data_IF_226755819703
#
_entry.id   IF_226755819703
#
_cell.length_a   1.000
_cell.length_b   1.000
_cell.length_c   1.000
_cell.angle_alpha   90.00
_cell.angle_beta   90.00
_cell.angle_gamma   90.00
#
_symmetry.space_group_name_H-M   'P 1'
#
loop_
_entity.id
_entity.type
_entity.pdbx_description
1 polymer ?
#
# COMPACT_ATOMS: atom_id res chain seq x y z
N UNK A 1 -65.55 11.53 32.53
CA UNK A 1 -64.29 12.05 32.50
C UNK A 1 -62.87 10.75 32.45
N UNK A 2 -62.71 10.71 30.90
CA UNK A 2 -61.97 11.63 30.01
C UNK A 2 -60.44 12.14 30.67
N UNK A 3 -59.55 11.07 30.18
CA UNK A 3 -58.33 11.30 29.67
C UNK A 3 -57.97 10.76 28.58
N UNK A 4 -57.71 11.18 27.59
CA UNK A 4 -57.05 10.83 25.98
C UNK A 4 -55.89 10.87 26.10
N UNK A 5 -54.92 9.55 26.74
CA UNK A 5 -53.45 9.80 26.19
C UNK A 5 -53.47 9.00 25.00
N UNK A 6 -52.92 9.84 23.96
CA UNK A 6 -53.05 9.95 22.30
C UNK A 6 -51.34 9.13 22.77
N UNK A 7 -51.18 7.84 22.77
CA UNK A 7 -49.62 6.93 22.35
C UNK A 7 -49.03 7.67 20.79
N UNK A 8 -48.64 8.54 21.19
CA UNK A 8 -47.70 9.20 20.07
C UNK A 8 -46.76 8.41 19.79
N UNK A 9 -46.68 7.78 18.24
CA UNK A 9 -45.15 7.03 17.68
C UNK A 9 -44.33 7.89 17.63
N UNK A 10 -43.07 7.47 18.36
CA UNK A 10 -41.86 7.42 18.37
C UNK A 10 -41.07 7.05 17.61
N UNK A 11 -41.28 7.12 16.33
CA UNK A 11 -40.97 7.05 14.66
C UNK A 11 -39.08 7.26 15.10
N UNK A 12 -38.11 5.64 16.20
CA UNK A 12 -36.75 6.24 16.09
C UNK A 12 -36.06 6.02 14.40
N UNK A 13 -35.87 6.94 13.63
CA UNK A 13 -35.07 6.79 12.82
C UNK A 13 -33.55 6.69 12.71
N UNK A 14 -33.19 5.25 12.92
CA UNK A 14 -31.94 4.56 12.89
C UNK A 14 -31.19 4.96 11.64
N UNK A 15 -30.61 6.47 11.49
CA UNK A 15 -29.40 6.22 10.45
C UNK A 15 -28.07 5.56 10.87
N UNK A 16 -27.93 4.96 10.49
CA UNK A 16 -26.94 4.28 10.58
C UNK A 16 -25.66 5.11 10.12
N UNK A 17 -24.95 5.37 11.13
CA UNK A 17 -23.34 6.16 10.43
C UNK A 17 -22.61 5.15 9.49
N UNK A 18 -22.75 5.14 8.42
CA UNK A 18 -21.58 4.54 7.12
C UNK A 18 -20.40 5.34 7.57
N UNK A 19 -19.58 4.84 8.63
CA UNK A 19 -17.84 5.52 8.49
C UNK A 19 -17.65 4.89 7.30
N UNK A 20 -17.65 6.17 6.66
CA UNK A 20 -16.63 5.64 5.12
C UNK A 20 -15.62 6.48 5.89
N UNK A 21 -14.20 5.48 5.52
CA UNK A 21 -12.99 5.04 6.00
C UNK A 21 -12.31 6.07 4.62
N UNK A 22 -11.76 7.68 4.76
CA UNK A 22 -11.07 7.99 3.70
C UNK A 22 -10.34 7.40 3.44
N UNK A 23 -9.64 7.38 1.92
CA UNK A 23 -8.52 6.36 1.06
C UNK A 23 -7.04 7.82 1.69
N UNK A 24 -6.07 6.82 2.50
CA UNK A 24 -5.23 7.93 3.29
C UNK A 24 -4.32 7.88 1.76
N UNK A 25 -3.93 9.18 1.09
CA UNK A 25 -3.29 9.55 -0.31
C UNK A 25 -2.12 10.26 0.62
N UNK A 26 -0.90 10.30 -0.19
CA UNK A 26 0.61 10.76 -0.53
C UNK A 26 0.62 11.41 -1.46
N UNK A 27 1.42 12.38 -1.28
CA UNK A 27 1.92 13.26 -2.86
C UNK A 27 0.20 13.37 -3.86
N UNK A 28 -0.82 13.32 -3.25
CA UNK A 28 -2.13 13.77 -4.40
C UNK A 28 -2.79 12.26 -4.73
N UNK A 29 -2.04 10.91 -4.52
CA UNK A 29 -2.61 9.44 -4.42
C UNK A 29 -2.29 9.38 -5.70
N UNK A 30 -2.14 7.72 -5.70
CA UNK A 30 -1.25 6.68 -7.01
C UNK A 30 -2.22 7.06 -8.29
N UNK A 31 -1.52 7.07 -9.40
CA UNK A 31 -2.29 7.16 -10.61
C UNK A 31 -2.73 5.93 -10.82
N UNK A 32 -3.51 5.58 -10.79
CA UNK A 32 -4.15 4.18 -11.00
C UNK A 32 -4.38 3.87 -13.04
N UNK A 33 -4.07 5.12 -13.60
CA UNK A 33 -3.97 4.72 -15.27
C UNK A 33 -2.53 3.70 -15.30
N UNK A 34 -1.43 3.88 -14.72
CA UNK A 34 -0.43 3.18 -14.85
C UNK A 34 -0.38 2.17 -14.25
N UNK A 35 -1.24 1.32 -13.50
CA UNK A 35 -1.45 0.46 -12.70
C UNK A 35 -1.38 -0.84 -13.83
N UNK A 36 -0.41 -1.72 -13.28
CA UNK A 36 0.40 -2.64 -14.16
C UNK A 36 0.33 -4.10 -12.82
N UNK A 37 -0.75 -4.88 -13.45
CA UNK A 37 -0.37 -6.49 -12.81
C UNK A 37 0.73 -6.89 -12.85
N UNK A 38 1.50 -7.19 -11.48
CA UNK A 38 2.71 -7.52 -11.20
C UNK A 38 3.06 -9.47 -12.01
N UNK A 39 2.20 -9.97 -12.02
CA UNK A 39 2.74 -10.37 -13.06
C UNK A 39 2.96 -10.90 -14.18
N UNK A 40 2.82 -9.25 -15.26
CA UNK A 40 3.29 -9.06 -16.44
C UNK A 40 4.94 -8.09 -16.21
N UNK A 41 5.00 -7.88 -14.47
CA UNK A 41 6.46 -7.20 -14.32
C UNK A 41 7.27 -8.38 -14.55
N UNK A 42 7.52 -9.56 -13.54
CA UNK A 42 8.31 -10.58 -13.16
C UNK A 42 8.97 -10.97 -14.56
N UNK A 43 8.23 -11.09 -15.39
CA UNK A 43 9.26 -11.66 -16.75
C UNK A 43 9.92 -10.53 -17.31
N UNK A 44 9.53 -9.31 -16.96
CA UNK A 44 10.29 -8.02 -18.16
C UNK A 44 10.78 -7.37 -17.12
N UNK A 45 10.79 -7.11 -16.23
CA UNK A 45 11.66 -6.41 -14.62
C UNK A 45 12.77 -5.40 -14.87
N UNK A 46 13.55 -5.81 -15.75
CA UNK A 46 14.61 -4.69 -16.18
C UNK A 46 13.85 -3.78 -17.13
N UNK A 47 12.96 -4.03 -18.22
CA UNK A 47 12.29 -3.13 -18.98
C UNK A 47 11.20 -1.73 -17.72
N UNK A 48 10.82 -2.15 -16.92
CA UNK A 48 10.29 -1.59 -15.84
C UNK A 48 11.13 -0.70 -14.89
N UNK A 49 12.47 -1.07 -14.61
CA UNK A 49 13.39 -0.01 -13.93
C UNK A 49 13.83 1.23 -14.29
N UNK A 50 13.15 1.95 -15.60
CA UNK A 50 13.04 3.60 -16.24
C UNK A 50 12.15 3.90 -15.99
N UNK A 51 10.74 3.04 -15.78
CA UNK A 51 9.39 3.57 -16.56
C UNK A 51 8.85 4.12 -14.87
N UNK A 52 7.61 5.02 -14.84
CA UNK A 52 6.53 5.07 -13.65
C UNK A 52 5.88 4.50 -14.01
N UNK A 53 5.20 3.71 -12.93
CA UNK A 53 4.41 2.48 -12.58
C UNK A 53 3.31 1.94 -11.60
N UNK A 54 2.16 1.82 -11.63
CA UNK A 54 1.24 1.73 -10.00
C UNK A 54 1.62 0.31 -9.74
N UNK A 55 1.92 0.50 -8.68
CA UNK A 55 2.01 -1.11 -7.86
C UNK A 55 0.18 -1.26 -7.13
N UNK A 56 -0.14 -2.55 -6.82
CA UNK A 56 -1.14 -2.78 -6.01
C UNK A 56 -1.08 -3.74 -5.00
N UNK A 57 -0.89 -4.04 -3.93
CA UNK A 57 -1.06 -4.85 -3.35
C UNK A 57 -1.15 -4.75 -1.61
N UNK A 58 -0.84 -5.40 -0.55
CA UNK A 58 -1.33 -5.44 1.00
C UNK A 58 -0.07 -4.99 1.85
N UNK A 59 -0.08 -3.93 2.24
CA UNK A 59 0.69 -3.48 3.62
C UNK A 59 1.07 -4.51 4.31
N UNK A 60 2.40 -5.40 4.24
CA UNK A 60 2.26 -6.36 5.67
C UNK A 60 3.17 -6.18 6.83
N UNK A 61 4.30 -4.96 6.20
CA UNK A 61 5.03 -4.06 7.44
C UNK A 61 5.22 -3.02 6.92
N UNK A 62 5.53 -1.70 8.40
CA UNK A 62 6.31 -0.79 8.55
C UNK A 62 6.74 -0.10 9.30
N UNK A 63 8.25 0.49 8.63
CA UNK A 63 9.14 1.08 9.60
C UNK A 63 8.48 1.68 11.17
N UNK A 64 7.96 1.03 12.08
CA UNK A 64 7.91 1.26 13.71
C UNK A 64 8.00 2.66 14.16
N UNK A 65 9.19 2.86 14.01
CA UNK A 65 10.18 4.06 14.64
C UNK A 65 9.89 5.61 13.48
N UNK A 66 9.82 5.23 12.42
CA UNK A 66 10.22 6.33 11.19
C UNK A 66 8.83 6.45 10.27
N UNK A 67 8.23 5.50 9.87
CA UNK A 67 7.64 5.47 9.06
C UNK A 67 7.74 5.55 8.07
N UNK A 68 9.30 5.53 7.54
CA UNK A 68 9.94 5.99 6.10
C UNK A 68 10.12 4.81 5.15
N UNK A 69 9.97 3.38 5.35
CA UNK A 69 9.75 2.56 4.63
C UNK A 69 8.75 1.73 5.22
N UNK A 70 8.31 0.65 4.09
CA UNK A 70 6.68 -0.21 4.15
C UNK A 70 7.06 -1.25 2.79
N UNK A 71 6.84 -2.57 3.40
CA UNK A 71 6.67 -3.67 2.25
C UNK A 71 5.29 -3.84 1.96
N UNK A 72 5.40 -3.83 0.82
CA UNK A 72 3.65 -4.49 0.09
C UNK A 72 4.18 -5.59 -0.41
N UNK A 73 2.82 -6.77 0.03
CA UNK A 73 2.48 -7.57 -0.55
C UNK A 73 1.52 -7.85 -1.80
N UNK A 74 2.65 -7.81 -3.18
CA UNK A 74 1.65 -7.68 -3.92
C UNK A 74 1.26 -9.15 -4.81
N UNK A 75 1.81 -10.19 -4.80
CA UNK A 75 1.48 -11.59 -5.00
C UNK A 75 1.77 -12.42 -4.01
N UNK A 76 1.39 -14.10 -3.98
CA UNK A 76 1.86 -14.50 -3.43
C UNK A 76 3.33 -14.92 -2.94
N UNK A 77 3.88 -14.89 -1.91
CA UNK A 77 5.56 -15.15 -1.72
C UNK A 77 6.59 -13.91 -2.78
N UNK A 78 5.35 -12.64 -3.45
CA UNK A 78 6.33 -11.61 -3.90
C UNK A 78 6.14 -10.57 -2.67
N UNK A 79 7.09 -9.80 -2.49
CA UNK A 79 6.60 -8.66 -1.17
C UNK A 79 8.08 -7.71 -2.50
N UNK A 80 7.73 -6.49 -2.11
CA UNK A 80 8.21 -5.53 -2.79
C UNK A 80 8.07 -4.04 -1.25
N UNK A 81 9.84 -3.78 -1.03
CA UNK A 81 9.78 -3.12 -0.39
C UNK A 81 10.00 -1.52 -1.06
N UNK A 82 9.17 -0.77 -0.33
CA UNK A 82 8.94 0.65 -0.90
C UNK A 82 9.63 1.72 0.25
N UNK A 83 10.49 2.38 0.13
CA UNK A 83 11.38 3.23 0.21
C UNK A 83 11.29 4.41 -0.25
N UNK A 84 11.00 5.32 1.08
CA UNK A 84 11.29 6.82 1.11
C UNK A 84 12.31 7.71 1.77
N UNK A 85 12.78 8.52 0.83
CA UNK A 85 13.79 9.06 1.34
C UNK A 85 13.04 9.97 2.36
N UNK A 86 13.90 10.11 4.17
CA UNK A 86 13.70 10.45 5.42
C UNK A 86 13.15 11.84 5.57
N UNK A 87 11.33 12.25 5.75
CA UNK A 87 10.65 13.22 5.49
C UNK A 87 9.79 13.48 4.86
N UNK A 88 10.02 12.85 3.15
CA UNK A 88 9.26 13.32 2.05
C UNK A 88 7.49 12.34 2.63
N UNK A 89 7.48 10.87 2.72
CA UNK A 89 6.29 9.92 3.31
C UNK A 89 6.38 9.68 4.75
N UNK A 90 5.67 9.63 5.47
CA UNK A 90 5.37 9.03 7.07
C UNK A 90 4.43 8.01 6.79
N UNK A 91 4.57 6.82 6.53
CA UNK A 91 3.19 5.73 6.43
C UNK A 91 3.10 5.11 8.07
N UNK A 92 2.39 5.32 8.30
CA UNK A 92 1.33 5.10 9.79
C UNK A 92 1.18 3.94 9.79
N UNK A 93 1.70 3.13 10.96
CA UNK A 93 1.60 1.57 11.71
C UNK A 93 0.21 0.73 11.36
N UNK A 94 -0.76 2.10 10.99
CA UNK A 94 -2.04 1.45 10.96
C UNK A 94 -2.42 1.11 9.52
N UNK A 95 -1.59 1.54 8.65
CA UNK A 95 -1.36 0.85 6.81
C UNK A 95 -1.79 -0.79 6.99
N UNK A 96 -0.45 -0.82 8.12
CA UNK A 96 -0.58 -2.71 7.87
C UNK A 96 -2.06 -3.29 7.84
N UNK A 97 -2.20 -4.29 6.48
CA UNK A 97 -3.48 -5.19 6.72
C UNK A 97 -4.21 -4.54 5.51
N UNK A 98 -3.79 -3.16 5.36
CA UNK A 98 -4.67 -2.08 4.35
C UNK A 98 -4.46 -2.48 2.95
N UNK A 99 -5.12 -2.11 1.95
CA UNK A 99 -4.41 -2.12 0.09
C UNK A 99 -4.05 -0.80 0.11
N UNK A 100 -2.52 -0.79 -0.29
CA UNK A 100 -2.21 0.08 -1.34
C UNK A 100 -1.67 0.09 -2.51
N UNK A 101 -2.15 1.55 -3.06
CA UNK A 101 -1.70 1.70 -4.51
C UNK A 101 -0.39 2.46 -4.49
N UNK A 102 0.90 1.93 -5.23
CA UNK A 102 1.61 2.93 -5.01
C UNK A 102 2.52 3.47 -6.33
N UNK A 103 2.30 4.44 -6.85
CA UNK A 103 3.06 5.12 -8.25
C UNK A 103 4.53 5.28 -8.03
N UNK A 104 5.36 5.29 -8.53
CA UNK A 104 7.06 5.04 -8.44
C UNK A 104 7.60 4.49 -9.44
N UNK A 105 9.00 4.14 -9.13
CA UNK A 105 9.99 3.42 -10.02
C UNK A 105 10.78 2.23 -9.26
N UNK A 106 10.94 1.24 -9.94
CA UNK A 106 11.59 0.66 -9.32
C UNK A 106 13.38 0.95 -9.69
N UNK A 107 13.96 0.85 -8.35
CA UNK A 107 15.16 0.71 -7.86
C UNK A 107 16.00 -0.03 -7.96
N UNK A 108 17.52 -0.36 -8.40
CA UNK A 108 18.69 -0.91 -8.58
C UNK A 108 19.11 -1.36 -7.22
N UNK A 109 18.76 -2.11 -6.11
CA UNK A 109 19.50 -2.14 -4.91
C UNK A 109 21.00 -2.53 -5.08
N UNK A 110 21.87 -2.03 -5.30
CA UNK A 110 23.60 -1.71 -5.70
C UNK A 110 23.78 -2.65 -3.83
N UNK A 111 23.68 -3.85 -3.69
CA UNK A 111 24.00 -4.75 -2.46
C UNK A 111 25.58 -3.76 -1.99
N UNK A 112 25.04 -3.70 -0.92
CA UNK A 112 25.89 -3.24 0.50
C UNK A 112 26.17 -4.77 0.90
N UNK A 113 27.23 -5.45 0.27
CA UNK A 113 27.47 -7.18 0.82
C UNK A 113 27.31 -8.04 2.05
N UNK A 114 25.72 -8.41 1.85
CA UNK A 114 25.86 -9.65 2.56
C UNK A 114 26.17 -11.16 1.83
N UNK A 115 26.72 -11.95 2.11
CA UNK A 115 26.78 -13.02 1.08
C UNK A 115 26.06 -14.34 1.66
N UNK A 116 24.90 -14.48 1.71
CA UNK A 116 24.67 -15.95 1.84
C UNK A 116 23.29 -16.26 0.92
N UNK A 117 23.96 -17.57 0.30
CA UNK A 117 23.13 -18.64 0.25
C UNK A 117 22.31 -18.94 -1.51
N UNK A 118 23.20 -19.09 -2.18
CA UNK A 118 22.88 -19.72 -3.32
C UNK A 118 21.95 -21.02 -3.10
N UNK A 119 20.41 -20.44 -3.63
CA UNK A 119 19.23 -21.70 -3.88
C UNK A 119 17.93 -20.60 -3.41
N UNK A 120 18.16 -19.54 -3.34
CA UNK A 120 16.65 -18.74 -3.56
C UNK A 120 17.04 -17.82 -4.66
N UNK A 121 17.43 -17.90 -5.70
CA UNK A 121 18.23 -17.08 -6.46
C UNK A 121 16.70 -15.97 -7.54
N UNK A 122 15.59 -16.79 -7.91
CA UNK A 122 14.72 -15.93 -7.87
C UNK A 122 13.59 -15.07 -7.29
N UNK A 123 13.09 -16.03 -5.69
CA UNK A 123 12.81 -15.15 -4.53
C UNK A 123 13.91 -14.05 -4.30
N UNK A 124 14.72 -14.50 -4.17
CA UNK A 124 15.81 -13.06 -4.00
C UNK A 124 15.64 -11.76 -4.73
N UNK A 125 16.12 -11.87 -6.03
CA UNK A 125 15.92 -10.71 -7.14
C UNK A 125 14.49 -10.02 -6.69
N UNK A 126 13.36 -10.52 -6.37
CA UNK A 126 12.22 -9.72 -6.31
C UNK A 126 12.63 -8.87 -4.57
N UNK A 127 12.91 -9.45 -3.80
CA UNK A 127 13.41 -8.92 -2.51
C UNK A 127 14.44 -7.75 -2.16
N UNK A 128 15.27 -7.88 -3.57
CA UNK A 128 15.86 -6.77 -3.41
C UNK A 128 15.54 -5.91 -4.33
N UNK A 129 14.45 -5.72 -5.03
CA UNK A 129 13.95 -4.32 -5.42
C UNK A 129 13.42 -3.24 -4.68
N UNK A 130 13.89 -2.57 -4.43
CA UNK A 130 13.75 -1.23 -3.90
C UNK A 130 12.52 -0.63 -4.80
N UNK A 131 11.79 0.16 -4.05
CA UNK A 131 10.52 1.07 -5.14
C UNK A 131 10.42 2.09 -4.57
N UNK A 132 10.84 3.36 -4.91
CA UNK A 132 10.71 4.41 -4.59
C UNK A 132 9.31 5.25 -4.73
N UNK A 133 8.93 5.28 -4.36
CA UNK A 133 6.92 5.86 -4.42
C UNK A 133 7.00 7.30 -4.72
N UNK A 134 6.62 7.61 -5.82
CA UNK A 134 6.07 9.80 -6.17
C UNK A 134 4.50 9.17 -5.55
N UNK A 135 3.92 8.94 -5.44
CA UNK A 135 2.64 8.67 -4.77
C UNK A 135 2.20 7.42 -4.18
N UNK A 136 1.40 7.71 -3.74
CA UNK A 136 0.46 6.42 -2.80
C UNK A 136 -1.25 6.82 -2.25
N UNK A 137 -1.91 5.92 -2.70
CA UNK A 137 -2.78 5.73 -2.26
C UNK A 137 -3.24 4.11 -0.83
N UNK A 138 -3.30 4.34 0.14
CA UNK A 138 -4.22 2.93 0.72
C UNK A 138 -5.73 3.13 1.43
N UNK A 139 -6.14 2.55 1.38
CA UNK A 139 -7.66 2.24 1.29
C UNK A 139 -8.01 1.19 2.43
#
# INVERSE_FOLDING_TARGET
MKDSIKLTALSLAIFSRFSFSSPLEFAGGADMSKLIDVQHILPNLNEYCSDVITLKGVVTSVCKKLGCWMTLQVADGLDVNIQVEQGDMVFPTAAIGREAHVTGRFTRVEQAAQPQLELRAEQSVLMQLGFEPTAVTIS
#
